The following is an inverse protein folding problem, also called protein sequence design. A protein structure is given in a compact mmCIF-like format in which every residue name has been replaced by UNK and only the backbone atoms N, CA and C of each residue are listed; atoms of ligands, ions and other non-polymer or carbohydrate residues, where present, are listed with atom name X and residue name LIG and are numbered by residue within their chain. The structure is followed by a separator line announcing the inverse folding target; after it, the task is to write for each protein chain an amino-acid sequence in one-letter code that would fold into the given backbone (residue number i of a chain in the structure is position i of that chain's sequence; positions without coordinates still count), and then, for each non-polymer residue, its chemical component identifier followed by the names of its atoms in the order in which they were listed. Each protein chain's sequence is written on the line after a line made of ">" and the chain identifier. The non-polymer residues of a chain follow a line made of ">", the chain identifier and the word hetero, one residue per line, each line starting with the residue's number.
data_IF_254288328443
#
_entry.id   IF_254288328443
#
_cell.length_a   1.000
_cell.length_b   1.000
_cell.length_c   1.000
_cell.angle_alpha   90.00
_cell.angle_beta   90.00
_cell.angle_gamma   90.00
#
_symmetry.space_group_name_H-M   'P 1'
#
loop_
_entity.id
_entity.type
_entity.pdbx_description
1 polymer ?
#
# COMPACT_ATOMS: atom_id res chain seq x y z
N UNK A 1 -28.16 6.19 -9.73
CA UNK A 1 -27.80 7.11 -8.72
C UNK A 1 -27.11 6.75 -8.04
N UNK A 2 -25.99 5.66 -8.03
CA UNK A 2 -25.03 5.36 -6.58
C UNK A 2 -24.59 6.62 -6.51
N UNK A 3 -24.25 6.84 -4.87
CA UNK A 3 -23.64 8.17 -4.61
C UNK A 3 -21.90 7.50 -5.30
N UNK A 4 -20.87 8.84 -4.49
CA UNK A 4 -19.69 8.39 -4.97
C UNK A 4 -18.51 7.99 -3.81
N UNK A 5 -19.42 7.82 -3.22
CA UNK A 5 -18.63 6.58 -1.58
C UNK A 5 -18.16 5.35 -2.56
N UNK A 6 -18.97 4.69 -3.78
CA UNK A 6 -18.35 3.48 -3.92
C UNK A 6 -17.39 3.46 -4.68
N UNK A 7 -17.24 4.86 -5.36
CA UNK A 7 -15.73 5.01 -6.31
C UNK A 7 -14.48 4.79 -5.40
N UNK A 8 -14.32 5.47 -4.56
CA UNK A 8 -13.11 5.46 -3.67
C UNK A 8 -12.97 3.73 -2.66
N UNK A 9 -14.38 3.17 -2.69
CA UNK A 9 -14.30 1.85 -2.32
C UNK A 9 -13.65 0.52 -3.22
N UNK A 10 -14.28 1.32 -4.74
CA UNK A 10 -13.70 0.35 -6.27
C UNK A 10 -11.75 0.69 -6.18
N UNK A 11 -11.37 1.98 -5.89
CA UNK A 11 -10.35 2.18 -6.15
C UNK A 11 -9.14 1.82 -5.00
N UNK A 12 -10.00 1.57 -3.78
CA UNK A 12 -9.33 0.76 -2.61
C UNK A 12 -9.55 -0.54 -3.34
N UNK A 13 -10.53 -1.53 -3.48
CA UNK A 13 -10.71 -2.49 -3.60
C UNK A 13 -10.11 -2.75 -5.31
N UNK A 14 -9.52 -2.01 -6.05
CA UNK A 14 -9.05 -2.36 -7.44
C UNK A 14 -7.34 -2.23 -6.61
N UNK A 15 -6.44 -1.63 -6.24
CA UNK A 15 -5.44 -1.46 -5.42
C UNK A 15 -5.54 -2.70 -4.46
N UNK A 16 -6.58 -3.45 -3.63
CA UNK A 16 -6.47 -4.42 -2.74
C UNK A 16 -6.23 -5.65 -3.77
N UNK A 17 -6.85 -5.57 -4.37
CA UNK A 17 -7.04 -6.75 -5.46
C UNK A 17 -5.48 -7.19 -6.15
N UNK A 18 -5.03 -5.69 -6.68
CA UNK A 18 -3.56 -6.15 -7.58
C UNK A 18 -2.59 -6.37 -6.10
N UNK A 19 -2.95 -5.81 -5.20
CA UNK A 19 -1.98 -6.22 -3.65
C UNK A 19 -1.90 -7.87 -3.54
N UNK A 20 -3.06 -8.63 -3.72
CA UNK A 20 -3.81 -9.93 -3.61
C UNK A 20 -3.10 -10.80 -4.84
N UNK A 21 -3.31 -10.36 -5.98
CA UNK A 21 -2.59 -10.83 -7.30
C UNK A 21 -1.26 -11.11 -7.00
N UNK A 22 -0.77 -10.65 -6.31
CA UNK A 22 0.71 -10.02 -6.19
C UNK A 22 1.49 -10.99 -4.65
N UNK A 23 0.29 -11.08 -3.54
CA UNK A 23 0.84 -12.31 -3.02
C UNK A 23 0.26 -13.62 -3.03
N UNK A 24 -0.42 -13.97 -3.99
CA UNK A 24 -0.78 -15.24 -4.48
C UNK A 24 0.47 -15.42 -5.42
N UNK A 25 1.13 -14.40 -6.56
CA UNK A 25 2.19 -14.52 -7.06
C UNK A 25 3.65 -15.25 -6.21
N UNK A 26 3.34 -14.60 -5.16
CA UNK A 26 4.61 -14.88 -3.76
C UNK A 26 4.34 -15.99 -2.98
N UNK A 27 3.33 -17.17 -3.00
CA UNK A 27 2.59 -17.80 -2.57
C UNK A 27 2.94 -19.49 -3.63
N UNK A 28 3.43 -19.30 -5.24
CA UNK A 28 3.28 -20.00 -5.94
C UNK A 28 5.08 -20.93 -6.45
N UNK A 29 5.85 -20.12 -5.69
CA UNK A 29 7.23 -20.75 -6.17
C UNK A 29 7.49 -21.81 -4.65
N UNK A 30 7.46 -22.97 -4.83
CA UNK A 30 7.50 -23.73 -3.83
C UNK A 30 7.19 -25.32 -4.34
N UNK A 31 7.14 -25.59 -5.25
CA UNK A 31 7.00 -27.65 -6.01
C UNK A 31 8.45 -27.48 -6.31
N UNK A 32 9.11 -29.01 -5.81
CA UNK A 32 10.22 -29.72 -5.94
C UNK A 32 11.69 -28.98 -5.92
N UNK A 33 12.60 -29.88 -5.16
CA UNK A 33 13.15 -31.07 -4.90
C UNK A 33 14.02 -31.19 -4.11
N UNK A 34 13.50 -32.44 -3.85
CA UNK A 34 14.42 -33.16 -2.72
C UNK A 34 15.64 -33.79 -2.95
N UNK A 35 17.03 -33.31 -2.39
CA UNK A 35 18.34 -33.95 -2.74
C UNK A 35 18.62 -33.77 -1.48
N UNK A 36 19.72 -34.96 -1.11
CA UNK A 36 20.93 -35.19 0.17
C UNK A 36 21.94 -33.72 0.10
N UNK A 37 22.22 -33.38 1.40
CA UNK A 37 23.35 -33.62 1.72
C UNK A 37 23.57 -33.42 3.55
N UNK A 38 23.35 -34.75 4.10
CA UNK A 38 23.87 -35.09 5.15
C UNK A 38 25.32 -34.74 5.25
N UNK A 39 25.97 -33.62 6.17
CA UNK A 39 26.71 -33.60 7.09
C UNK A 39 27.11 -33.51 8.50
N UNK A 40 26.68 -34.49 9.29
CA UNK A 40 27.06 -34.43 10.57
C UNK A 40 28.50 -34.11 11.07
N UNK A 41 28.73 -33.43 11.80
CA UNK A 41 29.93 -33.27 12.69
C UNK A 41 29.51 -33.35 13.97
N UNK A 42 29.75 -34.34 15.19
CA UNK A 42 29.56 -34.53 16.63
C UNK A 42 31.23 -34.90 16.86
N UNK A 43 31.31 -33.86 17.86
CA UNK A 43 32.68 -33.89 18.58
C UNK A 43 32.30 -33.46 20.16
N UNK A 44 32.05 -34.36 20.45
CA UNK A 44 32.08 -34.73 22.27
C UNK A 44 33.48 -34.81 22.49
N UNK A 45 33.69 -34.15 23.83
CA UNK A 45 34.85 -34.16 24.98
C UNK A 45 34.10 -34.09 26.07
N UNK A 46 34.03 -34.34 27.14
CA UNK A 46 33.63 -34.33 28.50
C UNK A 46 35.33 -34.61 29.11
N UNK A 47 35.31 -34.03 30.31
CA UNK A 47 36.08 -34.63 31.66
C UNK A 47 35.78 -33.52 33.07
N UNK A 48 34.66 -33.24 33.52
CA UNK A 48 35.10 -33.10 35.28
C UNK A 48 35.64 -33.39 36.04
N UNK A 49 35.94 -32.69 37.27
CA UNK A 49 35.39 -31.48 38.01
C UNK A 49 36.32 -31.19 39.25
N UNK A 50 36.86 -30.05 39.42
CA UNK A 50 37.01 -29.81 41.59
C UNK A 50 36.59 -28.69 42.15
N UNK A 51 36.30 -28.85 43.09
CA UNK A 51 35.20 -27.83 44.15
C UNK A 51 36.02 -27.26 44.77
N UNK A 52 34.79 -26.15 44.93
CA UNK A 52 34.40 -25.21 46.46
C UNK A 52 34.24 -23.95 46.95
N UNK A 53 33.13 -23.86 47.65
CA UNK A 53 32.67 -22.81 48.04
C UNK A 53 31.64 -21.44 47.24
N UNK A 54 30.51 -21.14 47.21
CA UNK A 54 29.46 -20.61 48.05
C UNK A 54 29.99 -19.00 47.97
N UNK A 55 29.12 -18.26 47.65
CA UNK A 55 28.05 -17.34 48.25
C UNK A 55 26.93 -16.76 46.97
N UNK A 56 26.09 -16.94 47.73
CA UNK A 56 24.29 -16.39 47.15
C UNK A 56 24.84 -14.94 46.83
N UNK A 57 24.19 -14.59 45.56
CA UNK A 57 23.86 -14.11 45.38
C UNK A 57 23.14 -14.00 43.91
N UNK A 58 21.63 -13.98 44.58
CA UNK A 58 20.79 -14.89 43.89
C UNK A 58 20.11 -12.93 43.81
N UNK A 59 20.86 -12.64 42.67
CA UNK A 59 20.03 -10.94 42.43
C UNK A 59 19.56 -11.28 40.55
N UNK A 60 17.74 -11.30 40.73
CA UNK A 60 17.12 -11.42 39.85
C UNK A 60 17.31 -11.27 38.64
N UNK A 61 18.26 -12.35 37.14
CA UNK A 61 18.09 -12.40 36.29
C UNK A 61 16.97 -12.49 35.22
N UNK A 62 16.22 -11.57 35.13
CA UNK A 62 14.91 -11.46 34.52
C UNK A 62 14.84 -12.81 33.52
N UNK A 63 13.78 -13.48 33.68
CA UNK A 63 13.86 -14.83 32.98
C UNK A 63 13.87 -14.29 31.92
N UNK A 64 14.91 -14.74 30.65
CA UNK A 64 14.83 -13.84 29.17
C UNK A 64 13.87 -14.76 29.22
N UNK A 65 13.07 -14.42 27.77
CA UNK A 65 12.24 -14.52 27.32
C UNK A 65 12.37 -15.51 26.31
N UNK A 66 11.90 -17.05 26.11
CA UNK A 66 12.09 -18.02 24.90
C UNK A 66 12.86 -16.91 23.30
N UNK A 67 11.25 -16.05 23.22
CA UNK A 67 11.50 -14.99 22.11
C UNK A 67 13.16 -14.26 22.25
N UNK A 68 13.62 -14.17 23.06
CA UNK A 68 14.57 -13.53 22.52
C UNK A 68 16.19 -13.88 22.55
N UNK A 69 15.73 -15.70 23.12
CA UNK A 69 16.91 -16.24 22.70
C UNK A 69 17.02 -17.47 21.58
N UNK A 70 15.93 -17.18 20.91
CA UNK A 70 15.36 -18.27 20.10
C UNK A 70 16.36 -17.56 18.44
N UNK A 71 16.64 -18.56 17.57
CA UNK A 71 17.24 -18.23 16.33
C UNK A 71 16.36 -17.25 15.16
N UNK A 72 16.82 -16.45 14.67
CA UNK A 72 15.71 -15.66 13.94
C UNK A 72 15.02 -16.44 12.83
N UNK A 73 15.44 -17.51 11.92
CA UNK A 73 15.05 -18.44 11.61
C UNK A 73 13.92 -19.24 11.85
N UNK A 74 13.87 -20.00 13.23
CA UNK A 74 12.77 -20.14 14.16
C UNK A 74 11.86 -19.41 14.91
N UNK A 75 12.34 -18.35 15.07
CA UNK A 75 11.30 -17.22 15.10
C UNK A 75 10.31 -16.76 13.79
N UNK A 76 10.85 -16.33 12.68
CA UNK A 76 10.28 -16.57 11.59
C UNK A 76 9.45 -17.44 11.39
N UNK A 77 9.46 -19.17 11.42
CA UNK A 77 8.42 -19.84 11.26
C UNK A 77 7.45 -19.40 12.71
N UNK A 78 8.12 -19.88 13.63
CA UNK A 78 7.19 -19.73 14.67
C UNK A 78 5.73 -18.71 14.16
N UNK A 79 6.32 -16.84 13.57
CA UNK A 79 5.66 -16.06 13.32
C UNK A 79 4.48 -16.40 12.18
N UNK A 80 5.15 -17.12 11.30
CA UNK A 80 4.31 -17.46 10.52
C UNK A 80 2.89 -18.66 10.57
N UNK A 81 3.02 -18.65 11.91
CA UNK A 81 1.37 -19.93 12.54
C UNK A 81 0.38 -18.86 12.56
N UNK A 82 1.02 -17.81 12.41
CA UNK A 82 0.15 -16.26 13.05
C UNK A 82 -0.28 -16.25 14.45
N UNK A 83 -0.77 -15.21 14.93
CA UNK A 83 -1.07 -14.56 16.43
C UNK A 83 0.02 -14.48 17.37
N UNK A 84 1.23 -14.64 16.56
CA UNK A 84 2.30 -15.20 17.99
C UNK A 84 2.98 -13.87 18.72
N UNK A 85 2.67 -12.99 18.04
CA UNK A 85 3.80 -11.62 17.76
C UNK A 85 2.87 -10.68 18.95
N UNK A 86 1.25 -11.38 19.29
CA UNK A 86 0.73 -10.28 20.97
C UNK A 86 0.47 -10.71 21.61
N UNK A 87 1.36 -12.06 22.13
CA UNK A 87 1.59 -12.70 23.26
C UNK A 87 1.81 -12.07 24.41
N UNK A 88 3.37 -11.49 24.61
CA UNK A 88 3.94 -10.88 25.08
C UNK A 88 4.73 -9.60 24.70
N UNK A 89 5.39 -8.85 25.37
CA UNK A 89 6.24 -7.61 24.94
C UNK A 89 7.54 -8.58 24.09
N UNK A 90 7.73 -9.41 24.48
CA UNK A 90 9.15 -9.93 23.85
C UNK A 90 9.20 -11.08 22.86
N UNK A 91 7.84 -11.23 22.40
CA UNK A 91 7.12 -11.63 21.43
C UNK A 91 6.87 -10.58 20.53
N UNK A 92 6.51 -9.28 20.89
CA UNK A 92 6.08 -8.16 20.04
C UNK A 92 7.80 -7.95 19.72
N UNK A 93 8.75 -7.32 20.01
CA UNK A 93 10.05 -7.30 20.18
C UNK A 93 10.21 -7.78 19.01
N UNK A 94 10.26 -9.87 18.89
CA UNK A 94 10.97 -10.08 18.30
C UNK A 94 9.97 -10.64 17.19
N UNK A 95 8.79 -10.24 16.98
CA UNK A 95 8.37 -10.37 15.84
C UNK A 95 8.67 -8.92 14.67
N UNK A 96 8.77 -7.74 15.38
CA UNK A 96 9.33 -6.33 14.71
C UNK A 96 10.74 -6.55 14.23
N UNK A 97 11.44 -7.70 14.63
CA UNK A 97 12.91 -7.76 14.97
C UNK A 97 12.84 -8.62 13.25
N UNK A 98 12.10 -9.68 13.44
CA UNK A 98 12.04 -10.79 12.41
C UNK A 98 11.18 -9.96 10.86
N UNK A 99 10.41 -9.20 11.33
CA UNK A 99 9.29 -8.06 9.81
C UNK A 99 10.57 -7.12 9.34
N UNK A 100 11.24 -6.54 10.51
CA UNK A 100 12.45 -5.29 9.66
C UNK A 100 13.52 -5.99 8.92
N UNK A 101 14.26 -7.40 9.60
CA UNK A 101 14.94 -7.92 8.78
C UNK A 101 14.83 -8.65 7.69
N UNK A 102 13.33 -9.75 7.45
CA UNK A 102 12.86 -9.76 6.29
C UNK A 102 12.58 -8.27 5.20
N UNK A 103 12.40 -7.37 5.32
CA UNK A 103 12.04 -6.40 4.89
C UNK A 103 14.02 -6.11 4.11
N UNK A 104 14.78 -5.65 5.12
CA UNK A 104 16.06 -5.46 4.53
C UNK A 104 16.41 -7.03 4.26
N UNK A 105 16.50 -7.71 3.68
CA UNK A 105 16.78 -9.09 3.52
C UNK A 105 16.38 -9.13 1.73
N UNK A 106 14.93 -8.45 1.80
CA UNK A 106 14.43 -8.85 0.36
C UNK A 106 14.69 -7.63 -0.66
N UNK A 107 14.85 -6.70 0.28
CA UNK A 107 15.39 -4.96 -0.32
C UNK A 107 16.60 -5.01 -0.72
N UNK A 108 17.77 -5.76 -0.40
CA UNK A 108 18.68 -6.32 -0.38
C UNK A 108 19.22 -7.15 -1.69
N UNK A 109 18.66 -7.98 -1.39
CA UNK A 109 18.04 -8.92 -2.99
C UNK A 109 17.90 -8.36 -4.13
N UNK A 110 16.61 -7.63 -4.16
CA UNK A 110 16.50 -7.09 -5.49
C UNK A 110 17.83 -5.91 -5.98
N UNK A 111 18.50 -5.18 -4.91
CA UNK A 111 19.44 -4.07 -4.80
C UNK A 111 20.95 -5.12 -5.17
N UNK A 112 21.20 -6.13 -5.12
CA UNK A 112 22.63 -6.96 -4.68
C UNK A 112 23.13 -7.02 -6.18
N UNK A 113 22.07 -7.24 -7.16
CA UNK A 113 22.53 -7.73 -8.46
C UNK A 113 23.52 -5.99 -9.08
N UNK A 114 22.97 -5.07 -8.61
CA UNK A 114 23.32 -3.81 -9.28
C UNK A 114 24.47 -2.54 -8.62
N UNK A 115 24.40 -2.96 -6.97
CA UNK A 115 25.32 -2.59 -6.42
C UNK A 115 26.38 -3.25 -4.92
N UNK A 116 27.50 -2.94 -4.86
CA UNK A 116 27.94 -3.73 -3.40
C UNK A 116 27.32 -2.93 -2.17
N UNK A 117 27.00 -1.84 -2.31
CA UNK A 117 26.62 -1.23 -1.04
C UNK A 117 25.18 -1.56 -0.76
N UNK A 118 24.65 -2.36 -1.63
CA UNK A 118 23.04 -2.81 -1.65
C UNK A 118 22.74 -3.01 -0.10
N UNK A 119 23.51 -3.52 0.50
CA UNK A 119 22.64 -4.07 2.29
C UNK A 119 22.83 -2.62 3.01
N UNK A 120 23.88 -1.94 2.61
CA UNK A 120 23.84 -0.60 3.85
C UNK A 120 22.95 0.28 3.38
N UNK A 121 22.62 0.53 2.53
CA UNK A 121 21.14 1.36 1.62
C UNK A 121 20.14 0.48 2.48
N UNK A 122 19.70 -0.96 1.90
CA UNK A 122 18.40 -1.54 2.93
C UNK A 122 18.04 -1.36 3.96
N UNK A 123 19.64 -1.33 5.12
CA UNK A 123 19.60 -1.10 6.55
C UNK A 123 18.89 0.36 6.21
N UNK A 124 19.62 1.36 6.01
CA UNK A 124 19.37 2.73 5.92
C UNK A 124 18.02 2.97 6.06
N UNK A 125 17.23 2.59 4.79
CA UNK A 125 15.84 2.92 4.31
C UNK A 125 15.06 1.88 5.21
N UNK A 126 15.16 0.53 5.70
CA UNK A 126 14.64 0.04 7.00
C UNK A 126 14.25 1.16 8.09
N UNK A 127 15.85 1.34 8.89
CA UNK A 127 15.77 2.58 10.32
C UNK A 127 14.85 3.51 9.86
N UNK A 128 14.90 4.17 9.06
CA UNK A 128 14.03 5.21 8.50
C UNK A 128 12.56 5.24 8.28
N UNK A 129 12.36 4.07 7.51
CA UNK A 129 10.61 3.30 7.95
C UNK A 129 10.56 2.53 9.06
N UNK A 130 11.27 2.28 10.02
CA UNK A 130 10.79 2.43 11.39
C UNK A 130 10.99 3.80 12.18
N UNK A 131 11.97 4.54 11.94
CA UNK A 131 11.63 5.50 12.61
C UNK A 131 10.04 6.59 12.28
N UNK A 132 10.03 6.75 10.78
CA UNK A 132 8.46 6.82 10.59
C UNK A 132 7.49 6.22 11.20
N UNK A 133 7.29 5.02 10.82
CA UNK A 133 6.22 4.12 11.22
C UNK A 133 6.05 3.17 11.99
N UNK A 134 7.49 3.23 13.10
CA UNK A 134 7.85 2.00 14.17
C UNK A 134 6.78 2.97 15.03
N UNK A 135 6.28 1.69 16.37
CA UNK A 135 6.07 2.35 17.44
C UNK A 135 6.48 1.23 18.19
N UNK A 136 6.22 1.56 19.66
CA UNK A 136 7.61 0.80 20.71
C UNK A 136 7.07 -0.83 20.76
N UNK A 137 6.30 -1.48 21.02
CA UNK A 137 6.23 -2.54 20.92
C UNK A 137 5.08 -3.51 19.91
N UNK A 138 4.69 -2.47 18.59
CA UNK A 138 3.62 -2.89 17.54
C UNK A 138 4.43 -2.26 16.09
N UNK A 139 3.73 -2.85 15.21
CA UNK A 139 4.48 -2.37 14.00
C UNK A 139 3.03 -1.95 13.45
N UNK A 140 3.14 -0.95 12.98
CA UNK A 140 1.97 -0.65 12.16
C UNK A 140 0.77 -1.09 11.14
N UNK A 141 0.09 -1.29 10.74
CA UNK A 141 -0.50 -0.99 8.93
C UNK A 141 0.15 -0.50 8.20
N UNK A 142 0.55 0.87 8.74
CA UNK A 142 0.84 1.99 7.63
C UNK A 142 2.41 1.01 7.49
N UNK A 143 3.37 0.72 8.48
CA UNK A 143 4.37 0.41 7.97
C UNK A 143 4.52 -0.72 7.13
N UNK A 144 3.75 -1.74 7.10
CA UNK A 144 3.76 -2.89 6.33
C UNK A 144 3.13 -2.51 5.18
N UNK A 145 2.15 -1.62 4.75
CA UNK A 145 1.64 -1.07 3.54
C UNK A 145 3.19 -0.58 2.91
N UNK A 146 3.44 0.61 3.72
CA UNK A 146 4.69 1.42 2.80
C UNK A 146 5.67 0.10 2.79
N UNK A 147 6.46 -0.52 3.14
CA UNK A 147 7.05 -1.78 3.11
C UNK A 147 6.72 -2.31 1.83
N UNK A 148 5.71 -2.57 1.87
CA UNK A 148 5.66 -3.22 0.25
C UNK A 148 4.86 -2.31 -0.76
N UNK A 149 4.91 -1.33 -0.75
CA UNK A 149 4.61 -0.32 -1.65
C UNK A 149 6.42 0.15 -1.84
N UNK A 150 7.40 0.47 -1.01
CA UNK A 150 8.60 0.30 -1.61
C UNK A 150 9.42 -0.56 -2.42
N UNK A 151 9.17 -1.82 -1.76
CA UNK A 151 9.46 -3.45 -2.39
C UNK A 151 9.04 -3.21 -3.76
N UNK A 152 7.88 -3.27 -4.10
CA UNK A 152 6.85 -3.13 -5.73
C UNK A 152 7.82 -2.27 -6.30
N UNK A 153 8.12 -0.86 -6.03
CA UNK A 153 8.62 0.06 -7.07
C UNK A 153 9.87 0.06 -7.04
N UNK A 154 10.61 -0.36 -6.52
CA UNK A 154 11.82 -0.61 -6.32
C UNK A 154 12.08 -1.64 -7.23
N UNK A 155 11.36 -3.38 -7.23
CA UNK A 155 11.49 -4.45 -7.77
C UNK A 155 11.34 -3.94 -9.26
N UNK A 156 10.62 -2.88 -9.65
CA UNK A 156 9.88 -2.68 -11.41
C UNK A 156 11.34 -2.75 -11.94
N UNK A 157 11.60 -3.72 -12.90
CA UNK A 157 12.77 -3.62 -13.99
C UNK A 157 12.93 -1.93 -14.71
N UNK A 158 11.60 -1.31 -14.88
CA UNK A 158 11.55 -0.25 -15.84
C UNK A 158 12.24 0.87 -15.45
N UNK A 159 11.43 0.74 -13.67
CA UNK A 159 11.99 2.41 -12.60
C UNK A 159 14.05 1.82 -12.29
N UNK A 160 14.88 2.25 -13.34
CA UNK A 160 16.21 2.25 -13.35
C UNK A 160 16.12 3.36 -12.55
N UNK A 161 15.98 4.52 -12.74
CA UNK A 161 16.37 5.81 -12.02
C UNK A 161 16.30 6.14 -10.72
N UNK A 162 14.92 5.36 -10.63
CA UNK A 162 14.72 5.63 -9.24
C UNK A 162 15.83 4.48 -8.18
N UNK A 163 16.45 3.34 -8.67
CA UNK A 163 17.30 2.53 -7.86
C UNK A 163 18.37 3.65 -7.84
N UNK A 164 19.01 4.04 -9.59
CA UNK A 164 20.55 5.10 -9.39
C UNK A 164 20.19 5.78 -8.35
N UNK A 165 18.66 6.59 -8.16
CA UNK A 165 19.25 7.81 -7.53
C UNK A 165 19.51 7.32 -5.91
N UNK A 166 18.77 6.22 -5.77
CA UNK A 166 18.89 5.74 -4.37
C UNK A 166 20.34 5.33 -3.66
N UNK A 167 20.62 5.01 -4.84
CA UNK A 167 21.88 3.89 -4.60
C UNK A 167 23.34 4.88 -4.89
N UNK A 168 23.28 6.45 -5.52
CA UNK A 168 24.04 7.37 -5.85
C UNK A 168 23.88 8.16 -4.57
N UNK A 169 22.78 8.18 -3.89
CA UNK A 169 22.70 9.09 -2.47
C UNK A 169 21.98 10.28 -3.12
N UNK A 170 21.68 10.41 -4.30
CA UNK A 170 21.46 11.79 -4.82
C UNK A 170 19.40 11.61 -4.13
N UNK A 171 19.12 10.76 -3.96
CA UNK A 171 17.28 10.59 -3.21
C UNK A 171 18.16 9.97 -1.13
N UNK A 172 17.97 10.59 -0.30
CA UNK A 172 18.61 10.34 0.70
C UNK A 172 17.16 9.88 1.25
N UNK A 173 17.24 8.37 1.73
CA UNK A 173 16.45 7.25 2.41
C UNK A 173 15.10 7.83 3.14
N UNK A 174 15.12 8.98 3.52
CA UNK A 174 14.44 9.43 4.43
C UNK A 174 13.16 10.16 3.77
N UNK A 175 13.65 10.60 2.57
CA UNK A 175 12.76 11.67 1.46
C UNK A 175 12.12 10.25 0.80
N UNK A 176 12.81 8.92 0.36
CA UNK A 176 11.55 8.36 0.09
C UNK A 176 11.11 7.77 0.66
N UNK A 177 10.94 7.45 1.74
CA UNK A 177 9.88 6.85 2.38
C UNK A 177 8.78 7.90 2.94
N UNK A 178 8.90 9.05 2.77
CA UNK A 178 8.28 10.46 2.38
C UNK A 178 7.85 10.34 1.43
N UNK A 179 8.14 10.14 0.53
CA UNK A 179 7.54 9.76 -0.98
C UNK A 179 6.03 9.25 -1.12
N UNK A 180 5.19 9.47 -1.70
CA UNK A 180 3.79 9.02 -2.41
C UNK A 180 3.93 7.75 -3.28
N UNK A 181 3.19 7.06 -3.44
CA UNK A 181 3.15 5.89 -3.97
C UNK A 181 3.39 6.26 -5.60
N UNK A 182 2.48 6.92 -5.86
CA UNK A 182 2.56 7.41 -7.56
C UNK A 182 3.52 8.42 -7.33
N UNK A 183 4.34 9.23 -6.32
CA UNK A 183 5.60 9.78 -7.15
C UNK A 183 6.57 8.79 -7.22
N UNK A 184 6.78 7.93 -6.60
CA UNK A 184 8.02 6.79 -6.45
C UNK A 184 7.88 5.91 -8.35
N UNK A 185 6.22 5.45 -8.58
CA UNK A 185 6.02 4.74 -9.76
C UNK A 185 6.78 5.22 -10.99
N UNK A 186 7.10 4.12 -11.72
CA UNK A 186 8.15 4.47 -13.33
C UNK A 186 7.28 6.03 -13.70
N UNK A 187 8.46 6.47 -14.39
CA UNK A 187 7.74 7.57 -15.21
C UNK A 187 6.64 7.56 -16.25
N UNK A 188 6.99 6.27 -17.30
CA UNK A 188 5.63 6.36 -18.23
C UNK A 188 4.41 5.90 -17.48
N UNK A 189 4.26 5.32 -16.26
CA UNK A 189 2.89 4.69 -15.25
C UNK A 189 2.43 5.63 -14.63
N UNK A 190 3.25 6.60 -13.83
CA UNK A 190 2.99 8.18 -13.70
C UNK A 190 2.17 9.00 -14.56
N UNK A 191 2.56 9.09 -15.60
CA UNK A 191 2.46 9.95 -17.07
C UNK A 191 1.04 9.32 -17.44
N UNK A 192 0.58 8.56 -17.43
CA UNK A 192 -0.86 7.74 -18.11
C UNK A 192 -1.49 8.27 -17.35
N UNK A 193 -1.25 7.48 -15.78
CA UNK A 193 -2.37 7.56 -14.45
C UNK A 193 -2.67 9.07 -14.87
N UNK A 194 -1.75 10.37 -14.79
CA UNK A 194 -1.74 11.64 -14.89
C UNK A 194 -2.97 12.13 -16.19
N UNK A 195 -2.47 11.21 -17.22
CA UNK A 195 -3.49 11.72 -18.36
C UNK A 195 -4.84 10.89 -18.32
N UNK A 196 -4.74 9.67 -17.48
CA UNK A 196 -6.38 9.12 -17.74
C UNK A 196 -6.96 10.22 -16.00
N UNK A 197 -6.20 10.29 -15.21
CA UNK A 197 -7.29 11.46 -14.34
C UNK A 197 -7.97 12.66 -15.22
N UNK A 198 -6.51 13.06 -15.82
CA UNK A 198 -7.32 14.38 -16.40
C UNK A 198 -8.40 13.65 -17.15
N UNK A 199 -8.56 13.20 -17.87
CA UNK A 199 -9.56 12.79 -18.98
C UNK A 199 -10.58 12.12 -18.12
N UNK A 200 -10.38 12.03 -17.19
CA UNK A 200 -12.00 11.25 -16.52
C UNK A 200 -12.19 12.58 -15.54
N UNK A 201 -11.59 13.56 -15.13
CA UNK A 201 -12.42 15.07 -14.60
C UNK A 201 -12.78 15.80 -15.68
N UNK A 202 -12.13 15.21 -17.06
CA UNK A 202 -12.65 16.55 -17.81
C UNK A 202 -13.98 15.75 -18.44
N UNK A 203 -14.22 14.40 -18.34
CA UNK A 203 -15.52 13.93 -18.95
C UNK A 203 -16.52 14.50 -17.44
N UNK A 204 -16.46 14.10 -16.33
CA UNK A 204 -17.07 14.43 -15.16
C UNK A 204 -16.99 15.51 -15.16
N UNK A 205 -16.76 16.54 -15.49
CA UNK A 205 -17.35 18.14 -15.48
C UNK A 205 -18.30 18.58 -16.90
N UNK A 206 -18.15 17.74 -17.87
CA UNK A 206 -18.28 17.71 -19.62
C UNK A 206 -20.20 16.62 -18.67
N UNK A 207 -20.18 15.98 -18.34
CA UNK A 207 -21.51 15.55 -17.97
C UNK A 207 -22.35 16.25 -16.98
N UNK A 208 -21.42 16.70 -16.00
CA UNK A 208 -22.05 17.83 -15.29
C UNK A 208 -22.55 19.23 -15.86
N UNK A 209 -22.36 19.38 -17.19
CA UNK A 209 -22.70 20.60 -18.01
C UNK A 209 -23.56 20.19 -19.10
N UNK A 210 -23.63 18.98 -19.51
CA UNK A 210 -24.68 18.80 -20.47
C UNK A 210 -25.84 18.54 -19.52
N UNK A 211 -26.83 19.92 -19.59
CA UNK A 211 -28.11 20.09 -19.25
C UNK A 211 -28.85 18.98 -20.00
N UNK A 212 -29.09 17.73 -19.51
CA UNK A 212 -30.19 16.58 -20.20
C UNK A 212 -31.40 17.59 -20.62
N UNK A 213 -31.80 17.51 -21.82
CA UNK A 213 -32.83 18.15 -22.90
C UNK A 213 -32.85 18.36 -23.81
N UNK A 214 -33.93 18.23 -24.57
CA UNK A 214 -34.06 18.59 -26.13
C UNK A 214 -34.30 19.84 -26.64
N UNK A 215 -33.25 20.25 -27.42
CA UNK A 215 -33.95 21.96 -28.17
C UNK A 215 -34.48 21.54 -28.61
N UNK A 216 -35.73 22.15 -28.28
CA UNK A 216 -36.76 22.32 -29.36
C UNK A 216 -37.51 24.10 -29.30
N UNK A 217 -37.92 23.90 -30.54
CA UNK A 217 -38.66 25.42 -31.34
C UNK A 217 -40.39 25.45 -30.81
N UNK A 218 -40.48 24.38 -29.88
CA UNK A 218 -42.42 24.48 -29.54
C UNK A 218 -42.48 25.77 -28.72
N UNK A 219 -41.72 26.12 -27.69
CA UNK A 219 -42.13 26.99 -26.84
C UNK A 219 -41.35 28.22 -27.23
N UNK A 220 -42.27 29.37 -27.16
CA UNK A 220 -41.97 31.17 -26.94
C UNK A 220 -41.86 31.31 -25.75
N UNK A 221 -40.48 31.75 -25.77
CA UNK A 221 -39.93 32.80 -24.25
C UNK A 221 -41.21 33.90 -24.36
N UNK A 222 -41.57 34.58 -22.81
CA UNK A 222 -42.57 35.44 -22.85
C UNK A 222 -41.98 36.62 -22.20
N UNK A 223 -40.48 36.45 -21.91
CA UNK A 223 -39.72 37.14 -21.29
C UNK A 223 -38.59 38.23 -22.97
N UNK A 224 -38.65 37.41 -23.62
CA UNK A 224 -37.54 37.73 -25.00
C UNK A 224 -38.22 37.02 -26.18
N UNK A 225 -39.40 36.83 -26.11
CA UNK A 225 -40.03 36.45 -27.20
C UNK A 225 -39.18 35.11 -28.71
N UNK A 226 -38.29 34.49 -27.90
CA UNK A 226 -36.93 34.14 -28.89
C UNK A 226 -37.91 32.47 -28.54
N UNK A 227 -38.25 31.60 -29.93
CA UNK A 227 -38.72 30.08 -29.70
C UNK A 227 -37.37 29.43 -29.50
N UNK A 228 -35.70 29.61 -29.70
CA UNK A 228 -34.99 29.11 -28.94
C UNK A 228 -35.21 28.10 -27.34
N UNK A 229 -35.55 27.09 -27.05
CA UNK A 229 -35.89 26.77 -25.66
C UNK A 229 -35.11 25.44 -25.75
N UNK A 230 -34.73 24.54 -24.42
CA UNK A 230 -34.50 23.59 -23.85
C UNK A 230 -35.75 23.04 -23.04
N UNK A 231 -36.10 21.76 -23.18
CA UNK A 231 -37.13 21.53 -22.19
C UNK A 231 -36.45 20.10 -21.78
N UNK A 232 -37.17 19.85 -20.75
CA UNK A 232 -36.73 18.78 -20.19
C UNK A 232 -37.94 17.72 -19.25
N UNK A 233 -37.80 16.71 -19.12
CA UNK A 233 -38.94 15.93 -18.53
C UNK A 233 -37.99 15.83 -16.97
N UNK A 234 -39.02 16.18 -15.95
CA UNK A 234 -38.65 16.35 -14.52
C UNK A 234 -39.75 15.51 -13.95
N UNK A 235 -39.14 13.97 -13.21
CA UNK A 235 -40.28 13.43 -12.02
C UNK A 235 -39.12 13.34 -10.95
N UNK A 236 -40.14 13.42 -9.80
CA UNK A 236 -39.50 13.34 -8.18
C UNK A 236 -40.03 11.82 -8.56
N UNK A 237 -38.88 11.51 -7.58
CA UNK A 237 -38.91 9.80 -7.37
C UNK A 237 -40.06 9.24 -6.68
N UNK A 238 -40.37 10.01 -5.73
CA UNK A 238 -41.68 9.90 -5.01
C UNK A 238 -43.17 9.91 -5.19
N UNK A 239 -43.21 10.51 -6.05
CA UNK A 239 -44.43 10.72 -6.51
C UNK A 239 -44.77 9.89 -8.16
N UNK A 240 -45.55 8.78 -8.33
CA UNK A 240 -45.65 8.01 -9.36
C UNK A 240 -46.14 8.65 -10.57
N UNK A 241 -47.33 9.80 -10.31
CA UNK A 241 -48.26 10.27 -11.39
C UNK A 241 -47.78 11.61 -11.85
N UNK A 242 -46.81 12.25 -11.59
CA UNK A 242 -47.41 13.63 -12.20
C UNK A 242 -45.81 14.07 -12.56
N UNK A 243 -45.40 13.92 -13.99
CA UNK A 243 -44.22 14.05 -15.05
C UNK A 243 -44.60 15.74 -15.26
N UNK A 244 -43.32 16.55 -14.43
CA UNK A 244 -43.25 17.91 -14.86
C UNK A 244 -42.46 18.52 -15.76
N UNK A 245 -42.53 19.39 -17.05
CA UNK A 245 -41.60 19.29 -18.53
C UNK A 245 -41.26 20.87 -17.57
N UNK A 246 -39.97 20.75 -17.08
CA UNK A 246 -39.45 22.69 -17.02
C UNK A 246 -38.87 22.76 -18.51
N UNK A 247 -39.24 24.04 -19.08
CA UNK A 247 -38.38 24.55 -20.00
C UNK A 247 -37.54 25.48 -19.56
N UNK A 248 -36.38 25.70 -20.61
CA UNK A 248 -35.29 26.82 -20.08
C UNK A 248 -34.86 27.67 -21.50
N UNK A 249 -34.97 28.81 -21.43
CA UNK A 249 -34.82 29.67 -22.60
C UNK A 249 -33.13 29.72 -22.42
N UNK A 250 -32.60 29.56 -23.86
CA UNK A 250 -31.35 29.47 -24.19
C UNK A 250 -30.73 31.21 -24.34
N UNK A 251 -32.06 31.80 -24.85
CA UNK A 251 -31.43 33.42 -24.89
C UNK A 251 -31.49 34.45 -23.66
N UNK A 252 -32.04 33.77 -22.61
CA UNK A 252 -32.46 34.63 -21.35
C UNK A 252 -32.40 33.21 -20.19
N UNK A 253 -31.91 34.34 -19.10
CA UNK A 253 -31.92 32.85 -17.80
C UNK A 253 -33.32 32.84 -17.02
N UNK A 254 -34.68 32.87 -18.16
CA UNK A 254 -35.68 32.35 -17.92
C UNK A 254 -36.15 31.01 -17.90
N UNK A 255 -36.98 30.76 -16.54
CA UNK A 255 -37.16 29.06 -16.89
C UNK A 255 -38.63 28.80 -15.95
N UNK A 256 -39.21 28.07 -16.24
CA UNK A 256 -40.79 28.16 -16.44
C UNK A 256 -41.48 26.38 -16.20
N UNK A 257 -42.29 26.16 -15.34
CA UNK A 257 -43.09 24.48 -15.47
C UNK A 257 -44.21 24.82 -16.19
N UNK A 258 -44.40 23.24 -17.04
CA UNK A 258 -45.65 23.39 -17.77
C UNK A 258 -46.23 22.30 -16.46
#
# INVERSE_FOLDING_TARGET
>A
METPIGRRRDEEEEDDAWALELEEELDLEGTGSTADVVYESKVELEEKPAAASEQMKETALARSSLAATLPQEVLALIISFGQVGRVCKSWSLASIAVARRRFSSRLADILRPLDTNALAVALDVEAELYAAYGQSYSLTKAYAHKARTLLFNLKDSRNVDLRNRLLSGELPSHSLVRMSAPDMANPQLARQRKEWIKKRTHEVMRDGREAEGFESDLFECRNCGSSRTRYRQWRRKAVVDRTRIIVICLRCPYRWEL
#
